data_IF_095814451101
#
_entry.id   IF_095814451101
#
_cell.length_a   1.000
_cell.length_b   1.000
_cell.length_c   1.000
_cell.angle_alpha   90.00
_cell.angle_beta   90.00
_cell.angle_gamma   90.00
#
_symmetry.space_group_name_H-M   'P 1'
#
loop_
_entity.id
_entity.type
_entity.pdbx_description
1 polymer ?
#
# COMPACT_ATOMS: atom_id res chain seq x y z
N UNK A 1 38.81 -41.27 -39.43
CA UNK A 1 37.67 -41.01 -38.59
C UNK A 1 38.65 -39.38 -37.14
N UNK A 2 37.21 -39.14 -36.57
CA UNK A 2 37.94 -38.34 -35.64
C UNK A 2 38.06 -39.29 -34.65
N UNK A 3 39.31 -38.55 -33.76
CA UNK A 3 39.13 -39.04 -32.53
C UNK A 3 38.13 -38.27 -31.42
N UNK A 4 37.41 -39.58 -30.93
CA UNK A 4 36.24 -39.96 -29.82
C UNK A 4 37.14 -38.45 -28.68
N UNK A 5 36.12 -37.93 -28.07
CA UNK A 5 36.50 -37.06 -27.08
C UNK A 5 36.28 -37.76 -25.57
N UNK A 6 37.50 -37.58 -24.91
CA UNK A 6 37.20 -37.90 -24.08
C UNK A 6 36.19 -38.29 -22.59
N UNK A 7 35.19 -39.12 -22.71
CA UNK A 7 33.79 -38.61 -22.33
C UNK A 7 34.25 -38.33 -20.47
N UNK A 8 35.17 -38.12 -19.84
CA UNK A 8 35.10 -37.56 -18.79
C UNK A 8 35.55 -35.45 -18.86
N UNK A 9 35.86 -35.66 -20.28
CA UNK A 9 36.20 -34.25 -20.74
C UNK A 9 35.11 -33.45 -20.63
N UNK A 10 34.10 -34.48 -21.37
CA UNK A 10 32.78 -33.82 -21.75
C UNK A 10 31.79 -33.99 -20.55
N UNK A 11 31.97 -34.73 -19.48
CA UNK A 11 31.27 -34.44 -18.23
C UNK A 11 31.47 -33.54 -17.70
N UNK A 12 32.76 -33.02 -17.54
CA UNK A 12 33.53 -31.66 -16.85
C UNK A 12 33.01 -30.18 -17.72
N UNK A 13 32.99 -30.81 -19.01
CA UNK A 13 32.51 -29.76 -19.93
C UNK A 13 30.94 -28.98 -19.23
N UNK A 14 29.83 -30.04 -19.63
CA UNK A 14 28.61 -30.40 -19.11
C UNK A 14 28.31 -29.45 -17.61
N UNK A 15 29.03 -30.68 -16.44
CA UNK A 15 29.30 -29.42 -15.14
C UNK A 15 29.37 -28.11 -15.57
N UNK A 16 30.61 -27.94 -16.30
CA UNK A 16 30.95 -25.99 -16.04
C UNK A 16 29.47 -25.37 -17.10
N UNK A 17 29.21 -25.78 -18.23
CA UNK A 17 28.09 -25.20 -18.71
C UNK A 17 26.90 -25.35 -17.24
N UNK A 18 26.56 -26.31 -16.45
CA UNK A 18 25.40 -26.12 -15.76
C UNK A 18 25.63 -24.93 -14.68
N UNK A 19 27.03 -25.18 -14.14
CA UNK A 19 27.34 -24.00 -13.20
C UNK A 19 27.36 -22.79 -13.68
N UNK A 20 27.37 -22.19 -14.67
CA UNK A 20 27.59 -21.09 -15.38
C UNK A 20 25.86 -20.66 -15.45
N UNK A 21 25.24 -21.45 -16.10
CA UNK A 21 23.33 -21.09 -15.79
C UNK A 21 23.01 -20.96 -14.15
N UNK A 22 23.38 -22.02 -13.38
CA UNK A 22 23.02 -21.57 -12.27
C UNK A 22 23.73 -20.40 -11.27
N UNK A 23 24.76 -19.96 -11.65
CA UNK A 23 25.02 -18.79 -11.09
C UNK A 23 24.74 -17.72 -12.02
N UNK A 24 24.07 -17.51 -12.99
CA UNK A 24 23.45 -16.46 -13.54
C UNK A 24 22.09 -16.19 -13.03
N UNK A 25 21.31 -17.40 -13.12
CA UNK A 25 19.84 -17.64 -12.41
C UNK A 25 19.99 -17.00 -11.39
N UNK A 26 21.35 -17.21 -9.82
CA UNK A 26 21.37 -16.72 -8.80
C UNK A 26 21.42 -15.36 -9.14
N UNK A 27 22.45 -14.75 -10.15
CA UNK A 27 22.16 -13.36 -10.65
C UNK A 27 20.99 -12.72 -10.71
N UNK A 28 20.49 -13.31 -11.39
CA UNK A 28 19.13 -13.05 -11.58
C UNK A 28 17.96 -12.43 -10.60
N UNK A 29 17.87 -13.67 -9.85
CA UNK A 29 17.55 -13.75 -8.21
C UNK A 29 17.48 -12.90 -7.39
N UNK A 30 19.01 -12.65 -6.97
CA UNK A 30 19.44 -11.75 -6.65
C UNK A 30 18.83 -10.09 -6.92
N UNK A 31 19.01 -9.71 -8.13
CA UNK A 31 18.41 -8.95 -8.43
C UNK A 31 16.93 -8.50 -8.25
N UNK A 32 16.00 -9.38 -8.35
CA UNK A 32 14.58 -9.51 -7.84
C UNK A 32 14.53 -9.10 -6.95
N UNK A 33 15.45 -9.98 -6.44
CA UNK A 33 15.00 -9.90 -4.56
C UNK A 33 15.69 -8.21 -3.94
N UNK A 34 16.28 -7.98 -4.78
CA UNK A 34 16.37 -6.15 -4.38
C UNK A 34 15.64 -5.58 -4.99
N UNK A 35 14.75 -5.72 -5.74
CA UNK A 35 13.51 -4.59 -6.59
C UNK A 35 12.78 -5.26 -5.23
N UNK A 36 12.40 -6.39 -4.92
CA UNK A 36 11.45 -6.93 -3.80
C UNK A 36 11.72 -6.11 -2.74
N UNK A 37 12.73 -6.12 -1.48
CA UNK A 37 12.93 -5.41 -0.55
C UNK A 37 12.71 -3.92 -1.09
N UNK A 38 13.17 -2.94 -1.95
CA UNK A 38 12.84 -1.77 -2.31
C UNK A 38 11.06 -1.53 -2.35
N UNK A 39 10.18 -2.51 -3.18
CA UNK A 39 8.93 -2.38 -2.78
C UNK A 39 8.45 -2.70 -1.53
N UNK A 40 8.80 -3.22 -0.54
CA UNK A 40 8.41 -3.32 0.84
C UNK A 40 9.00 -2.02 1.41
N UNK A 41 10.21 -1.31 1.08
CA UNK A 41 10.20 -0.42 1.94
C UNK A 41 9.20 1.01 1.83
N UNK A 42 8.77 0.76 0.27
CA UNK A 42 7.86 1.67 0.24
C UNK A 42 6.30 1.64 0.77
N UNK A 43 5.89 0.03 0.24
CA UNK A 43 4.89 0.23 0.84
C UNK A 43 4.92 0.28 2.56
N UNK A 44 5.75 0.15 3.26
CA UNK A 44 5.65 0.11 4.77
C UNK A 44 5.71 2.14 4.96
N UNK A 45 6.31 2.72 3.98
CA UNK A 45 6.14 4.02 4.13
C UNK A 45 4.93 4.59 3.39
N UNK A 46 4.26 4.08 2.67
CA UNK A 46 3.24 4.33 2.49
C UNK A 46 1.92 4.14 3.58
N UNK A 47 2.18 2.79 4.13
CA UNK A 47 1.32 2.92 5.32
C UNK A 47 1.25 3.45 6.34
N UNK A 48 2.76 4.33 6.67
CA UNK A 48 2.59 5.53 7.86
C UNK A 48 2.52 6.64 7.33
N UNK A 49 2.48 7.38 5.86
CA UNK A 49 1.58 8.22 5.35
C UNK A 49 -0.17 7.58 5.39
N UNK A 50 -0.83 7.06 5.20
CA UNK A 50 -1.98 6.67 4.98
C UNK A 50 -2.59 6.79 6.67
N UNK A 51 -1.79 6.54 7.18
CA UNK A 51 -2.33 6.35 9.30
C UNK A 51 -2.18 7.86 9.65
N UNK A 52 -1.11 8.60 9.31
CA UNK A 52 -0.85 10.24 9.35
C UNK A 52 -2.48 10.94 8.72
N UNK A 53 -2.61 10.35 7.63
CA UNK A 53 -3.63 10.88 6.95
C UNK A 53 -4.95 11.23 7.14
N UNK A 54 -5.06 9.72 8.03
CA UNK A 54 -5.94 9.47 8.26
C UNK A 54 -6.96 9.83 9.78
N UNK A 55 -5.31 10.36 10.65
CA UNK A 55 -5.51 10.84 11.97
C UNK A 55 -6.41 12.36 11.54
N UNK A 56 -5.36 13.21 10.24
CA UNK A 56 -5.71 14.12 9.97
C UNK A 56 -7.24 14.58 9.38
N UNK A 57 -7.77 13.23 9.04
CA UNK A 57 -9.08 13.15 8.51
C UNK A 57 -10.24 13.39 9.31
N UNK A 58 -9.83 12.80 10.37
CA UNK A 58 -10.68 12.52 11.35
C UNK A 58 -10.80 14.20 12.45
N UNK A 59 -9.63 14.62 12.38
CA UNK A 59 -9.57 15.85 12.90
C UNK A 59 -10.11 16.82 12.54
N UNK A 60 -10.15 16.79 11.15
CA UNK A 60 -11.07 17.94 10.49
C UNK A 60 -12.35 17.46 10.41
N UNK A 61 -12.88 16.49 10.23
CA UNK A 61 -14.51 15.99 10.29
C UNK A 61 -14.80 16.48 11.89
N UNK A 62 -14.33 16.34 13.01
CA UNK A 62 -14.16 17.20 14.36
C UNK A 62 -14.48 18.30 13.75
N UNK A 63 -13.50 19.21 13.61
CA UNK A 63 -13.79 20.69 13.43
C UNK A 63 -15.02 21.32 12.47
N UNK A 64 -15.10 20.46 11.24
CA UNK A 64 -16.27 20.50 10.74
C UNK A 64 -17.64 20.20 11.35
N UNK A 65 -17.78 19.14 12.34
CA UNK A 65 -19.00 18.79 13.02
C UNK A 65 -19.40 20.38 13.97
N UNK A 66 -17.84 20.70 15.06
CA UNK A 66 -17.99 21.88 15.98
C UNK A 66 -18.98 22.95 14.80
N UNK A 67 -18.04 23.20 14.09
CA UNK A 67 -18.70 24.85 12.69
C UNK A 67 -19.67 24.61 12.59
N UNK A 68 -20.56 23.23 11.59
CA UNK A 68 -21.46 23.57 11.93
C UNK A 68 -22.57 23.39 13.06
N UNK A 69 -21.96 22.98 14.30
CA UNK A 69 -22.69 22.94 15.83
C UNK A 69 -23.07 24.74 16.04
N UNK A 70 -21.89 25.37 15.63
CA UNK A 70 -22.18 26.82 16.20
C UNK A 70 -22.65 27.33 14.92
N UNK A 71 -22.97 27.13 13.70
CA UNK A 71 -23.64 27.59 12.83
C UNK A 71 -25.34 27.26 12.89
N UNK A 72 -25.70 25.87 13.34
CA UNK A 72 -26.94 25.65 13.85
C UNK A 72 -27.32 26.61 14.81
N UNK A 73 -26.71 26.74 16.13
CA UNK A 73 -26.73 27.69 16.99
C UNK A 73 -26.99 28.89 16.96
N UNK A 74 -26.07 29.63 15.85
CA UNK A 74 -26.36 30.75 15.03
C UNK A 74 -26.99 31.46 14.65
N UNK A 75 -28.04 30.18 13.83
CA UNK A 75 -28.94 30.22 13.05
C UNK A 75 -30.99 30.02 13.44
N UNK A 76 -30.74 29.55 14.99
CA UNK A 76 -31.69 29.41 15.72
C UNK A 76 -31.34 30.90 16.53
N UNK A 77 -30.57 31.66 17.05
CA UNK A 77 -30.62 32.67 17.72
C UNK A 77 -30.99 33.58 16.86
N UNK A 78 -30.63 33.67 15.61
CA UNK A 78 -30.64 34.80 14.46
C UNK A 78 -32.41 34.59 13.76
N UNK A 79 -33.02 33.83 13.46
CA UNK A 79 -34.08 33.16 12.81
C UNK A 79 -35.34 32.82 13.19
N UNK A 80 -34.76 32.48 14.74
CA UNK A 80 -35.96 31.95 15.92
C UNK A 80 -36.52 29.87 14.96
N UNK A 81 -35.78 29.74 13.76
CA UNK A 81 -36.25 28.61 13.10
C UNK A 81 -35.98 27.19 13.30
N UNK A 82 -36.37 26.39 13.46
CA UNK A 82 -35.90 24.59 14.00
C UNK A 82 -35.69 24.33 12.91
N UNK A 83 -34.17 23.94 11.98
CA UNK A 83 -33.50 23.95 10.63
C UNK A 83 -33.31 21.90 10.96
N UNK A 84 -34.02 20.87 10.47
CA UNK A 84 -33.51 19.89 10.07
C UNK A 84 -32.45 19.40 9.05
N UNK A 85 -31.27 18.96 9.78
CA UNK A 85 -29.89 18.76 8.71
C UNK A 85 -30.47 17.30 7.49
N UNK A 86 -30.06 17.41 6.45
CA UNK A 86 -29.86 16.23 5.49
C UNK A 86 -29.06 14.97 6.31
N UNK A 87 -28.23 15.55 7.26
CA UNK A 87 -27.27 14.46 7.77
C UNK A 87 -27.53 13.41 8.63
N UNK A 88 -28.88 13.78 9.49
CA UNK A 88 -29.74 12.98 9.99
C UNK A 88 -30.56 11.89 9.58
N UNK A 89 -30.76 11.69 8.48
CA UNK A 89 -31.55 10.56 7.88
C UNK A 89 -30.63 9.52 7.80
N UNK A 90 -29.34 9.46 7.94
CA UNK A 90 -28.46 8.58 7.81
C UNK A 90 -28.23 7.80 9.44
N UNK A 91 -28.61 8.79 10.37
CA UNK A 91 -27.89 8.40 11.86
C UNK A 91 -29.24 7.70 12.26
N UNK A 92 -30.59 8.38 11.73
CA UNK A 92 -31.89 7.66 12.92
C UNK A 92 -32.21 6.32 11.70
N UNK A 93 -32.17 6.21 10.68
CA UNK A 93 -32.22 4.66 9.99
C UNK A 93 -31.35 3.83 10.71
N UNK A 94 -29.98 3.87 11.21
CA UNK A 94 -29.48 3.10 11.97
C UNK A 94 -29.58 2.48 13.23
N UNK A 95 -30.74 3.40 13.34
CA UNK A 95 -31.76 2.71 14.66
C UNK A 95 -33.03 2.54 14.50
N UNK A 96 -32.98 1.56 13.64
CA UNK A 96 -34.36 0.47 13.78
C UNK A 96 -34.15 -0.93 13.81
#
# INVERSE_FOLDING_TARGET
MAPKKNPAVEETEDIRKTLDFLSQDIGAIKTKQDKILKLVEEVTQLRIQIEERDKKIVELERKVEDLEQYSRINDVIVTGLQIKPRSYAHAVNARK
#
